data_IF_528581415476
#
_entry.id   IF_528581415476
#
_cell.length_a   1.000
_cell.length_b   1.000
_cell.length_c   1.000
_cell.angle_alpha   90.00
_cell.angle_beta   90.00
_cell.angle_gamma   90.00
#
_symmetry.space_group_name_H-M   'P 1'
#
loop_
_entity.id
_entity.type
_entity.pdbx_description
1 polymer ?
#
# COMPACT_ATOMS: atom_id res chain seq x y z
N UNK A 1 -58.25 -0.59 -1.28
CA UNK A 1 -57.29 0.07 0.12
C UNK A 1 -56.11 -0.08 0.06
N UNK A 2 -55.20 0.12 -0.82
CA UNK A 2 -53.82 -0.48 -0.96
C UNK A 2 -53.25 0.25 -1.97
N UNK A 3 -52.44 1.70 -2.21
CA UNK A 3 -51.63 2.29 -2.86
C UNK A 3 -50.70 3.21 -1.84
N UNK A 4 -50.22 3.02 -0.94
CA UNK A 4 -49.33 4.09 0.14
C UNK A 4 -48.34 3.07 0.17
N UNK A 5 -48.02 1.77 0.41
CA UNK A 5 -46.87 1.13 0.20
C UNK A 5 -45.96 1.21 -0.09
N UNK A 6 -45.80 1.79 -1.44
CA UNK A 6 -44.70 1.57 -2.46
C UNK A 6 -43.13 2.64 -1.70
N UNK A 7 -43.99 3.98 -1.73
CA UNK A 7 -42.42 5.24 -1.13
C UNK A 7 -42.41 5.34 0.01
N UNK A 8 -42.74 4.30 1.25
CA UNK A 8 -42.27 3.97 2.26
C UNK A 8 -40.99 3.14 2.30
N UNK A 9 -41.29 2.30 1.38
CA UNK A 9 -39.85 1.01 0.60
C UNK A 9 -38.90 1.50 0.42
N UNK A 10 -38.80 2.55 -0.46
CA UNK A 10 -38.25 3.39 -1.45
C UNK A 10 -37.52 4.70 -0.48
N UNK A 11 -37.99 4.99 0.83
CA UNK A 11 -37.19 5.96 2.06
C UNK A 11 -36.78 4.78 2.41
N UNK A 12 -36.81 3.83 3.04
CA UNK A 12 -35.84 2.68 3.53
C UNK A 12 -34.95 1.98 3.01
N UNK A 13 -35.23 1.57 2.14
CA UNK A 13 -33.82 1.21 0.83
C UNK A 13 -32.56 2.34 1.13
N UNK A 14 -33.08 3.59 1.11
CA UNK A 14 -31.96 4.95 0.59
C UNK A 14 -31.60 5.39 1.95
N UNK A 15 -31.93 4.96 3.19
CA UNK A 15 -31.10 5.11 4.57
C UNK A 15 -30.10 3.99 4.49
N UNK A 16 -30.96 2.88 4.18
CA UNK A 16 -29.74 1.30 4.54
C UNK A 16 -28.20 1.72 3.86
N UNK A 17 -28.33 2.66 2.36
CA UNK A 17 -27.27 2.90 1.91
C UNK A 17 -26.19 3.74 2.10
N UNK A 18 -26.78 4.61 3.04
CA UNK A 18 -26.17 6.27 3.84
C UNK A 18 -24.91 5.47 4.76
N UNK A 19 -25.93 4.53 5.50
CA UNK A 19 -24.96 3.77 6.68
C UNK A 19 -23.66 2.90 6.16
N UNK A 20 -23.66 2.48 4.97
CA UNK A 20 -22.59 1.47 4.58
C UNK A 20 -21.10 2.72 4.00
N UNK A 21 -21.48 3.27 3.88
CA UNK A 21 -20.03 4.41 3.81
C UNK A 21 -19.99 5.35 5.23
N UNK A 22 -20.48 4.81 6.43
CA UNK A 22 -20.17 5.82 7.61
C UNK A 22 -18.82 5.29 8.31
N UNK A 23 -18.68 3.72 8.12
CA UNK A 23 -17.97 3.30 8.94
C UNK A 23 -16.48 2.60 7.92
N UNK A 24 -15.86 3.55 6.86
CA UNK A 24 -14.81 3.70 6.93
C UNK A 24 -13.69 4.15 7.32
N UNK A 25 -12.76 3.40 8.17
CA UNK A 25 -11.57 3.70 8.60
C UNK A 25 -11.11 5.04 7.88
N UNK A 26 -10.47 6.45 8.39
CA UNK A 26 -10.11 6.91 7.32
C UNK A 26 -8.69 6.48 7.01
N UNK A 27 -8.00 6.99 5.93
CA UNK A 27 -6.04 6.19 5.88
C UNK A 27 -5.24 7.62 6.67
N UNK A 28 -4.23 7.73 7.13
CA UNK A 28 -3.24 8.28 7.82
C UNK A 28 -2.39 8.84 6.59
N UNK A 29 -2.16 10.33 6.06
CA UNK A 29 -1.53 10.60 4.91
C UNK A 29 -0.30 10.78 5.28
N UNK A 30 0.80 11.27 5.02
CA UNK A 30 2.20 11.92 4.98
C UNK A 30 3.49 10.83 4.94
N UNK A 31 2.86 9.98 4.96
CA UNK A 31 4.01 8.56 4.99
C UNK A 31 4.74 7.94 3.31
N UNK A 32 5.77 7.70 3.62
CA UNK A 32 6.64 7.70 2.27
C UNK A 32 7.20 6.27 1.90
N UNK A 33 7.26 5.90 0.75
CA UNK A 33 7.99 4.87 0.42
C UNK A 33 8.90 4.83 -0.80
N UNK A 34 9.99 4.52 -0.75
CA UNK A 34 10.79 4.48 -1.76
C UNK A 34 10.63 3.32 -3.15
N UNK A 35 10.67 3.06 -3.95
CA UNK A 35 10.60 2.07 -4.99
C UNK A 35 11.73 2.19 -6.16
N UNK A 36 13.34 1.03 -5.67
CA UNK A 36 14.49 1.16 -6.68
C UNK A 36 14.15 -0.27 -7.39
N UNK A 37 14.51 0.62 -9.22
CA UNK A 37 14.84 -0.43 -10.11
C UNK A 37 16.22 -0.58 -10.22
N UNK A 38 16.15 -1.84 -10.34
CA UNK A 38 17.77 -2.50 -10.41
C UNK A 38 17.76 -1.89 -12.29
N UNK A 39 19.38 -1.52 -12.28
CA UNK A 39 19.41 -1.68 -13.67
C UNK A 39 21.01 -2.37 -14.00
N UNK A 40 21.44 -2.50 -15.11
CA UNK A 40 22.58 -3.51 -15.21
C UNK A 40 23.99 -2.54 -14.72
N UNK A 41 23.61 -1.23 -14.86
CA UNK A 41 24.84 -0.73 -14.73
C UNK A 41 24.82 0.64 -13.71
N UNK A 42 23.12 0.51 -13.16
CA UNK A 42 22.71 1.93 -12.09
C UNK A 42 21.77 1.54 -11.54
N UNK A 43 21.33 2.35 -10.55
CA UNK A 43 19.75 1.47 -9.88
C UNK A 43 19.35 3.26 -10.30
N UNK A 44 17.80 3.09 -10.43
CA UNK A 44 16.81 4.12 -10.91
C UNK A 44 15.84 3.96 -9.43
N UNK A 45 15.69 5.07 -8.82
CA UNK A 45 15.40 5.11 -8.00
C UNK A 45 14.43 6.95 -7.85
N UNK A 46 13.04 6.04 -6.89
CA UNK A 46 11.86 6.95 -7.31
C UNK A 46 11.66 7.09 -5.45
N UNK A 47 10.74 7.99 -5.18
CA UNK A 47 10.34 8.05 -3.61
C UNK A 47 8.83 8.50 -3.74
N UNK A 48 8.15 8.97 -2.67
CA UNK A 48 7.07 9.31 -2.76
C UNK A 48 6.90 10.04 -1.10
N UNK A 49 6.30 10.68 -0.71
CA UNK A 49 5.49 11.13 0.68
C UNK A 49 4.05 11.08 0.62
N UNK A 50 3.77 10.80 -0.35
CA UNK A 50 2.09 10.61 -0.65
C UNK A 50 1.49 9.47 -0.35
N UNK A 51 2.05 8.27 0.40
CA UNK A 51 1.59 7.43 0.81
C UNK A 51 0.37 7.33 1.72
N UNK A 52 -0.70 6.28 1.67
CA UNK A 52 -1.98 6.70 2.56
C UNK A 52 -1.62 5.19 3.28
N UNK A 53 -2.15 5.56 4.52
CA UNK A 53 -2.02 3.84 5.43
C UNK A 53 -3.25 3.80 6.34
N UNK A 54 -4.25 2.78 6.00
CA UNK A 54 -5.21 2.49 6.41
C UNK A 54 -4.71 1.23 7.72
N UNK A 55 -5.50 0.77 9.18
CA UNK A 55 -5.11 -0.10 9.49
C UNK A 55 -6.48 -0.45 9.35
N UNK A 56 -7.23 -2.14 8.67
CA UNK A 56 -8.31 -2.66 8.86
C UNK A 56 -8.52 -4.11 10.09
N UNK A 57 -9.04 -3.08 10.97
CA UNK A 57 -9.40 -3.76 11.55
C UNK A 57 -10.29 -5.65 11.91
N UNK A 58 -10.97 -5.83 10.64
CA UNK A 58 -11.79 -6.96 10.59
C UNK A 58 -11.04 -7.86 10.17
N UNK A 59 -9.87 -7.65 9.08
CA UNK A 59 -8.48 -8.48 8.43
C UNK A 59 -6.96 -8.37 9.04
N UNK A 60 -7.20 -7.45 10.03
CA UNK A 60 -5.84 -7.31 11.15
C UNK A 60 -4.68 -7.26 10.27
N UNK A 61 -4.93 -6.14 9.22
CA UNK A 61 -3.61 -5.77 7.92
C UNK A 61 -3.88 -4.17 8.34
N UNK A 62 -2.59 -3.51 7.98
CA UNK A 62 -2.24 -2.65 7.45
C UNK A 62 -2.08 -2.46 5.73
N UNK A 63 -2.86 -1.66 5.45
CA UNK A 63 -3.20 -1.12 4.41
C UNK A 63 -2.64 0.04 3.70
N UNK A 64 -1.91 0.30 2.73
CA UNK A 64 -0.84 0.89 2.36
C UNK A 64 -1.24 0.90 0.92
N UNK A 65 -1.64 2.38 0.44
CA UNK A 65 -1.98 2.94 -0.87
C UNK A 65 -1.05 3.85 -1.60
N UNK A 66 -0.49 4.03 -2.29
CA UNK A 66 0.12 4.53 -2.79
C UNK A 66 -0.14 4.91 -4.71
N UNK A 67 -0.39 6.81 -4.91
CA UNK A 67 -0.80 6.69 -6.06
C UNK A 67 0.96 6.71 -6.67
N UNK A 68 0.65 6.21 -7.91
CA UNK A 68 2.59 6.05 -8.64
C UNK A 68 2.21 7.78 -9.48
N UNK A 69 1.35 8.37 -9.18
CA UNK A 69 1.69 9.91 -10.27
C UNK A 69 2.91 11.14 -9.15
N UNK A 70 2.69 10.11 -8.05
CA UNK A 70 3.63 10.74 -6.91
C UNK A 70 4.77 10.02 -6.41
N UNK A 71 5.21 9.36 -7.11
CA UNK A 71 6.73 8.99 -7.37
C UNK A 71 7.60 9.69 -8.19
N UNK A 72 8.59 10.60 -7.54
CA UNK A 72 9.20 11.43 -8.13
C UNK A 72 10.86 10.64 -7.85
N UNK A 73 11.49 11.14 -8.71
CA UNK A 73 13.19 10.49 -8.89
C UNK A 73 13.51 11.08 -7.89
N UNK A 74 14.63 9.78 -7.27
CA UNK A 74 15.09 10.30 -5.99
C UNK A 74 16.81 10.27 -6.90
N UNK A 75 17.13 10.23 -7.91
CA UNK A 75 18.36 10.48 -8.33
C UNK A 75 18.48 11.24 -9.71
N UNK A 76 19.39 11.47 -10.90
CA UNK A 76 19.21 12.15 -11.94
C UNK A 76 19.63 11.10 -13.21
N UNK A 77 19.82 10.04 -12.78
CA UNK A 77 20.00 8.47 -13.13
C UNK A 77 18.33 8.09 -13.72
N UNK A 78 17.45 8.87 -13.15
CA UNK A 78 15.57 8.27 -12.71
C UNK A 78 14.32 8.84 -13.80
N UNK A 79 14.57 8.58 -14.78
CA UNK A 79 13.32 9.21 -15.53
C UNK A 79 12.12 9.16 -15.04
N UNK A 80 11.06 10.07 -14.74
CA UNK A 80 9.91 10.19 -14.04
C UNK A 80 9.14 9.12 -14.87
N UNK A 81 8.85 8.80 -16.74
CA UNK A 81 8.49 8.11 -17.56
C UNK A 81 8.84 6.34 -17.20
N UNK A 82 9.66 6.13 -16.28
CA UNK A 82 10.27 5.06 -16.21
C UNK A 82 9.34 4.54 -15.11
N UNK A 83 8.69 4.76 -13.88
CA UNK A 83 8.33 4.02 -12.86
C UNK A 83 6.79 4.38 -13.88
N UNK A 84 6.51 5.05 -14.19
CA UNK A 84 4.68 5.13 -15.09
C UNK A 84 4.62 3.85 -15.79
N UNK A 85 5.57 3.44 -16.93
CA UNK A 85 5.49 2.98 -17.67
C UNK A 85 5.27 1.36 -17.00
N UNK A 86 6.32 1.20 -16.32
CA UNK A 86 6.52 -0.33 -15.60
C UNK A 86 5.36 -0.52 -14.26
N UNK A 87 5.03 0.66 -13.91
CA UNK A 87 3.66 -0.38 -13.27
C UNK A 87 2.12 0.30 -14.33
N UNK A 88 2.16 0.97 -15.25
CA UNK A 88 1.35 0.94 -15.94
C UNK A 88 0.54 1.55 -15.44
N UNK A 89 0.24 2.87 -15.01
CA UNK A 89 -0.26 4.02 -14.33
C UNK A 89 -1.54 4.12 -15.13
N UNK A 90 -1.28 4.35 -16.37
CA UNK A 90 -2.81 4.70 -17.12
C UNK A 90 -3.53 4.28 -16.96
N UNK A 91 -3.75 2.60 -16.92
CA UNK A 91 -5.00 1.95 -16.43
C UNK A 91 -4.61 1.68 -14.96
N UNK A 92 -3.46 1.55 -13.84
CA UNK A 92 -2.92 1.33 -12.47
C UNK A 92 -2.77 1.98 -11.71
N UNK A 93 -3.49 3.25 -11.69
CA UNK A 93 -3.02 4.74 -10.96
C UNK A 93 -2.58 4.44 -9.64
N UNK A 94 -2.21 3.67 -8.84
CA UNK A 94 -2.37 3.05 -7.79
C UNK A 94 -1.61 1.79 -7.33
N UNK A 95 -0.44 1.98 -6.37
CA UNK A 95 -0.07 0.31 -5.80
C UNK A 95 -0.48 0.03 -4.61
N UNK A 96 -1.25 -0.83 -4.11
CA UNK A 96 -1.37 -1.50 -3.24
C UNK A 96 -1.30 -2.42 -2.51
N UNK A 97 -0.53 -2.24 -0.93
CA UNK A 97 0.43 -2.84 -0.37
C UNK A 97 -0.62 -3.60 1.02
N UNK A 98 -0.97 -4.61 1.20
CA UNK A 98 -1.50 -5.32 2.75
C UNK A 98 -0.23 -5.79 3.42
N UNK A 99 0.08 -5.33 4.49
CA UNK A 99 0.98 -6.48 5.91
C UNK A 99 -0.05 -6.53 6.91
N UNK A 100 0.18 -7.79 7.45
CA UNK A 100 -0.08 -8.54 7.94
C UNK A 100 0.40 -7.45 9.63
N UNK A 101 -0.55 -6.74 10.39
CA UNK A 101 -0.47 -6.46 11.42
C UNK A 101 -0.93 -6.74 12.86
N UNK A 102 -0.41 -8.09 13.39
CA UNK A 102 -1.13 -8.56 14.81
C UNK A 102 -0.88 -7.71 15.73
N UNK A 103 -1.75 -6.70 15.95
CA UNK A 103 -1.49 -5.75 17.23
C UNK A 103 -1.83 -6.49 18.25
N UNK A 104 -1.83 -7.36 19.17
CA UNK A 104 -2.05 -8.13 20.28
C UNK A 104 -0.45 -8.28 20.24
N UNK A 105 0.09 -8.68 19.52
CA UNK A 105 2.00 -8.77 19.10
C UNK A 105 2.59 -7.91 19.70
N UNK A 106 2.09 -6.95 18.51
CA UNK A 106 2.76 -5.66 18.36
C UNK A 106 3.04 -4.76 20.40
N UNK A 107 1.42 -4.75 20.76
CA UNK A 107 1.18 -4.22 21.99
C UNK A 107 1.20 -5.06 23.10
N UNK A 108 2.08 -6.72 22.88
CA UNK A 108 2.22 -7.41 24.23
C UNK A 108 2.69 -6.82 25.12
N UNK A 109 2.71 -5.65 25.41
CA UNK A 109 3.30 -4.49 27.06
C UNK A 109 5.48 -4.38 26.69
N UNK A 110 5.71 -4.30 25.85
CA UNK A 110 7.05 -4.30 25.39
C UNK A 110 7.27 -2.93 24.86
N UNK A 111 7.66 -1.97 24.99
CA UNK A 111 7.61 -0.78 24.42
C UNK A 111 8.61 -0.14 23.31
N UNK A 112 9.62 -1.66 23.00
CA UNK A 112 10.51 -1.75 22.30
C UNK A 112 10.44 -1.52 20.45
N UNK A 113 10.95 -1.82 19.70
CA UNK A 113 10.94 -2.42 18.32
C UNK A 113 11.00 -3.50 18.51
N UNK A 114 10.31 -4.07 17.35
CA UNK A 114 10.23 -5.23 17.28
C UNK A 114 9.88 -5.35 16.08
N UNK A 115 10.77 -6.70 15.21
CA UNK A 115 10.90 -7.12 13.91
C UNK A 115 9.98 -8.19 13.68
N UNK A 116 9.14 -8.34 13.31
CA UNK A 116 8.49 -9.65 12.85
C UNK A 116 8.49 -10.20 11.43
N UNK A 117 8.44 -10.97 11.01
CA UNK A 117 7.85 -11.85 9.56
C UNK A 117 6.39 -11.89 9.33
N UNK A 118 5.99 -10.56 9.03
CA UNK A 118 4.78 -10.54 8.26
C UNK A 118 4.56 -10.72 6.99
N UNK A 119 3.22 -11.86 6.63
CA UNK A 119 2.73 -11.84 5.15
C UNK A 119 2.14 -10.28 4.20
N UNK A 120 3.13 -10.21 3.50
CA UNK A 120 2.53 -8.81 2.31
C UNK A 120 2.08 -9.28 1.48
N UNK A 121 1.06 -8.99 1.04
CA UNK A 121 0.28 -9.08 -0.45
C UNK A 121 0.83 -7.50 -1.07
N UNK A 122 1.11 -7.98 -2.23
CA UNK A 122 1.36 -6.47 -3.38
C UNK A 122 0.53 -6.85 -4.66
N UNK A 123 -0.08 -6.07 -4.82
CA UNK A 123 -1.07 -5.99 -6.15
C UNK A 123 -0.34 -5.05 -7.17
N UNK A 124 0.09 -5.45 -8.09
CA UNK A 124 0.72 -4.77 -9.13
C UNK A 124 0.16 -5.26 -10.59
N UNK A 125 -0.46 -3.74 -11.24
CA UNK A 125 -1.16 -4.55 -12.38
C UNK A 125 -2.12 -5.52 -12.56
N UNK A 126 -2.52 -5.05 -11.03
CA UNK A 126 -4.19 -6.02 -11.18
C UNK A 126 -3.56 -7.64 -10.99
N UNK A 127 -2.15 -7.96 -10.30
CA UNK A 127 -1.30 -9.20 -9.86
C UNK A 127 -1.21 -9.12 -8.45
N UNK A 128 -1.98 -10.09 -7.49
CA UNK A 128 -1.42 -10.34 -6.13
C UNK A 128 -0.51 -10.93 -6.02
N UNK A 129 0.94 -10.54 -5.60
CA UNK A 129 2.21 -11.46 -5.04
C UNK A 129 1.79 -11.36 -3.41
N UNK A 130 2.07 -12.70 -2.79
CA UNK A 130 2.06 -12.84 -1.42
C UNK A 130 3.58 -13.55 -1.25
N UNK A 131 4.04 -12.41 -0.41
CA UNK A 131 5.22 -12.74 0.53
C UNK A 131 5.59 -13.30 2.44
N UNK A 132 6.47 -13.39 2.59
CA UNK A 132 6.99 -13.14 3.61
C UNK A 132 8.25 -12.35 4.17
N UNK A 133 7.76 -11.34 4.85
CA UNK A 133 8.88 -10.37 4.90
C UNK A 133 9.05 -9.60 6.33
N UNK A 134 10.54 -9.02 6.84
CA UNK A 134 10.69 -8.75 7.81
C UNK A 134 10.08 -7.39 7.97
N UNK A 135 9.02 -6.99 9.04
CA UNK A 135 8.47 -5.21 9.41
C UNK A 135 8.59 -5.57 10.59
N UNK A 136 9.69 -4.13 10.87
CA UNK A 136 9.87 -3.56 12.07
C UNK A 136 8.74 -2.50 12.61
N UNK A 137 7.82 -2.93 13.94
CA UNK A 137 6.77 -1.86 14.15
C UNK A 137 7.50 -1.75 15.64
N UNK A 138 6.88 -0.53 15.88
CA UNK A 138 7.24 0.18 16.66
C UNK A 138 5.91 0.82 17.65
N UNK A 139 5.99 -0.05 18.81
CA UNK A 139 4.61 0.45 19.74
C UNK A 139 4.32 1.28 20.46
N UNK A 140 2.98 1.44 20.11
CA UNK A 140 2.22 3.08 20.67
C UNK A 140 0.96 3.21 20.62
N UNK A 141 -0.29 3.57 21.57
CA UNK A 141 -1.19 3.30 22.93
C UNK A 141 -1.64 3.12 21.38
N UNK A 142 -1.98 4.38 20.47
CA UNK A 142 -2.90 4.75 19.53
C UNK A 142 -2.35 4.63 18.47
N UNK A 143 -1.11 4.19 17.99
CA UNK A 143 -0.69 4.40 16.55
C UNK A 143 -0.23 3.24 16.13
N UNK A 144 0.47 2.76 15.24
CA UNK A 144 1.46 1.76 14.52
C UNK A 144 2.06 2.03 13.93
N UNK A 145 3.46 2.27 14.09
CA UNK A 145 4.71 2.84 13.58
C UNK A 145 5.50 1.88 12.49
N UNK A 146 5.68 1.84 11.41
CA UNK A 146 5.92 0.24 10.53
C UNK A 146 7.26 0.83 9.94
N UNK A 147 8.22 -0.15 9.57
CA UNK A 147 9.22 -0.18 8.37
C UNK A 147 9.14 -1.45 8.07
N UNK A 148 9.83 -1.82 6.44
CA UNK A 148 9.61 -2.83 5.91
C UNK A 148 10.33 -2.54 4.93
N UNK A 149 11.36 -3.21 4.10
CA UNK A 149 11.92 -2.87 2.58
C UNK A 149 12.00 -4.71 2.25
N UNK A 150 11.67 -4.88 1.22
CA UNK A 150 11.57 -6.01 0.42
C UNK A 150 11.80 -6.11 -1.05
N UNK A 151 12.12 -7.26 -1.88
CA UNK A 151 12.06 -7.65 -3.13
C UNK A 151 11.17 -8.33 -3.57
N UNK A 152 11.52 -7.75 -5.00
CA UNK A 152 10.23 -8.22 -6.13
C UNK A 152 11.16 -8.80 -7.01
N UNK A 153 10.91 -9.64 -8.47
CA UNK A 153 11.23 -10.10 -9.70
C UNK A 153 9.90 -9.72 -10.10
N UNK A 154 9.78 -8.89 -11.47
CA UNK A 154 8.60 -8.48 -11.94
C UNK A 154 8.05 -9.80 -12.64
N UNK A 155 9.12 -10.94 -13.21
CA UNK A 155 9.12 -12.39 -13.79
C UNK A 155 8.13 -12.88 -12.94
N UNK A 156 8.29 -12.83 -11.37
CA UNK A 156 7.68 -13.39 -10.34
C UNK A 156 6.02 -13.11 -10.43
N UNK A 157 5.68 -12.14 -11.32
CA UNK A 157 4.09 -11.60 -11.51
C UNK A 157 3.87 -12.17 -13.23
N UNK A 158 4.89 -12.71 -13.59
CA UNK A 158 4.54 -12.62 -15.18
C UNK A 158 4.34 -11.58 -16.24
N UNK A 159 4.84 -10.50 -15.14
CA UNK A 159 5.26 -9.22 -15.67
C UNK A 159 6.64 -8.92 -16.37
N UNK A 160 6.62 -8.01 -17.34
CA UNK A 160 7.99 -7.69 -18.38
C UNK A 160 8.38 -6.54 -18.26
N UNK A 161 9.61 -6.00 -18.11
CA UNK A 161 10.16 -5.29 -18.48
C UNK A 161 9.30 -4.62 -19.87
N UNK A 162 8.54 -2.91 -19.80
CA UNK A 162 8.49 -2.79 -21.26
C UNK A 162 9.58 -2.81 -21.90
N UNK A 163 9.40 -2.80 -23.44
CA UNK A 163 10.55 -2.96 -24.38
C UNK A 163 11.53 -2.35 -24.67
N UNK A 164 11.03 -0.46 -24.27
CA UNK A 164 12.27 0.45 -24.22
C UNK A 164 13.06 0.70 -23.22
N UNK A 165 12.76 -0.19 -22.31
CA UNK A 165 14.10 -0.35 -20.95
C UNK A 165 14.61 -1.73 -20.67
N UNK A 166 14.19 -2.22 -21.71
CA UNK A 166 14.77 -3.86 -21.44
C UNK A 166 16.17 -4.62 -21.37
N UNK A 167 16.97 -3.09 -22.07
CA UNK A 167 18.88 -2.87 -22.61
C UNK A 167 19.38 -2.07 -20.83
N UNK A 168 18.06 -1.82 -19.89
CA UNK A 168 18.65 -0.97 -19.03
C UNK A 168 18.18 -1.58 -17.61
N UNK A 169 17.12 -2.19 -17.56
CA UNK A 169 16.03 -2.87 -16.20
C UNK A 169 16.42 -4.27 -16.67
N UNK A 170 17.13 -5.16 -15.21
CA UNK A 170 16.72 -6.70 -15.01
C UNK A 170 15.51 -6.90 -14.50
N UNK A 171 14.78 -6.24 -14.53
CA UNK A 171 13.42 -6.87 -13.51
C UNK A 171 13.33 -6.93 -12.00
N UNK A 172 14.15 -6.65 -11.61
CA UNK A 172 14.33 -6.42 -9.89
C UNK A 172 13.68 -5.12 -9.45
N UNK A 173 13.09 -5.31 -8.79
CA UNK A 173 12.39 -3.76 -7.69
C UNK A 173 12.89 -4.76 -6.07
N UNK A 174 13.39 -3.18 -5.44
CA UNK A 174 12.92 -3.00 -3.91
C UNK A 174 11.87 -1.94 -3.84
N UNK A 175 11.22 -2.46 -2.62
CA UNK A 175 10.34 -1.43 -2.17
C UNK A 175 10.54 -1.22 -0.72
N UNK A 176 10.56 0.22 0.06
CA UNK A 176 10.96 0.16 1.32
C UNK A 176 10.07 1.10 1.65
N UNK A 177 9.76 0.86 2.97
CA UNK A 177 8.42 1.85 3.29
C UNK A 177 9.25 2.22 4.82
N UNK A 178 9.36 3.91 4.67
CA UNK A 178 10.42 4.49 5.78
C UNK A 178 9.26 5.13 6.97
N UNK A 179 9.12 4.58 8.32
CA UNK A 179 8.91 4.57 9.40
C UNK A 179 7.02 5.21 9.23
N UNK A 180 6.50 4.73 8.38
CA UNK A 180 4.79 4.77 8.06
C UNK A 180 4.00 4.43 9.53
N UNK A 181 3.28 5.89 9.54
CA UNK A 181 2.15 5.43 10.63
C UNK A 181 0.76 5.53 10.11
N UNK A 182 0.03 4.51 11.25
CA UNK A 182 -1.59 4.99 10.86
C UNK A 182 -1.65 5.08 12.25
N UNK A 183 -2.71 6.27 12.83
CA UNK A 183 -2.77 6.47 14.07
C UNK A 183 -4.88 6.33 13.84
N UNK A 184 -5.42 5.95 15.32
CA UNK A 184 -6.76 5.64 15.50
C UNK A 184 -7.08 7.09 15.51
N UNK A 185 -7.38 7.65 14.41
CA UNK A 185 -8.51 9.35 14.45
C UNK A 185 -9.72 9.52 15.47
N UNK A 186 -10.19 8.02 16.08
CA UNK A 186 -11.74 7.94 16.37
C UNK A 186 -11.78 8.50 17.87
N UNK A 187 -10.29 8.66 18.62
CA UNK A 187 -10.29 9.23 19.74
C UNK A 187 -10.18 11.04 19.77
#
# INVERSE_FOLDING_TARGET
MTKSLLPVLCFFMMVLTGQAQQHRIPYTANNSMQISLEGEHSTYDFQSAKMLVRYDQNTRKLECLLPIENLLPANDSSPVAMVQDIFFASRYPELYIEIEAPVEQINAGNRNRQTLNSRVFINIQGIVKEMVVPVTFTPDRNTITFSTSFELMLQDLRLRVPARYTSRLTGRMLFTIHSARWSDLRN
#
